data_IF_208652302696
#
_entry.id   IF_208652302696
#
_cell.length_a   1.000
_cell.length_b   1.000
_cell.length_c   1.000
_cell.angle_alpha   90.00
_cell.angle_beta   90.00
_cell.angle_gamma   90.00
#
_symmetry.space_group_name_H-M   'P 1'
#
loop_
_entity.id
_entity.type
_entity.pdbx_description
1 polymer ?
#
# COMPACT_ATOMS: atom_id res chain seq x y z
N UNK A 1 54.75 22.21 71.37
CA UNK A 1 54.06 23.29 71.33
C UNK A 1 53.94 23.46 69.85
N UNK A 2 52.99 22.30 69.31
CA UNK A 2 51.67 22.49 68.65
C UNK A 2 51.54 23.68 67.68
N UNK A 3 52.51 23.83 66.34
CA UNK A 3 51.68 24.14 65.56
C UNK A 3 52.05 23.27 64.23
N UNK A 4 52.86 22.01 63.97
CA UNK A 4 52.79 21.87 62.73
C UNK A 4 51.76 20.48 62.46
N UNK A 5 50.88 20.07 63.41
CA UNK A 5 49.91 19.67 63.15
C UNK A 5 48.59 19.89 63.00
N UNK A 6 48.46 21.10 62.77
CA UNK A 6 47.31 22.00 62.14
C UNK A 6 47.25 22.25 61.22
N UNK A 7 48.40 22.62 60.36
CA UNK A 7 48.72 22.65 59.10
C UNK A 7 48.07 21.50 57.50
N UNK A 8 48.74 20.60 58.08
CA UNK A 8 48.25 19.51 57.33
C UNK A 8 47.03 19.16 57.52
N UNK A 9 46.06 18.97 58.65
CA UNK A 9 44.48 18.51 58.77
C UNK A 9 44.18 19.84 58.53
N UNK A 10 43.96 20.97 57.90
CA UNK A 10 43.64 21.67 57.21
C UNK A 10 43.68 22.05 55.67
N UNK A 11 44.93 21.45 55.69
CA UNK A 11 44.99 21.20 54.11
C UNK A 11 44.19 20.16 53.38
N UNK A 12 43.95 19.20 54.16
CA UNK A 12 43.50 17.96 53.66
C UNK A 12 41.95 18.16 53.56
N UNK A 13 41.34 19.13 54.31
CA UNK A 13 40.08 19.67 54.54
C UNK A 13 39.73 20.38 53.18
N UNK A 14 40.86 21.26 52.69
CA UNK A 14 40.92 22.45 51.10
C UNK A 14 40.76 21.70 50.61
N UNK A 15 41.20 20.18 50.04
CA UNK A 15 41.16 19.46 48.63
C UNK A 15 40.37 18.70 48.83
N UNK A 16 39.19 18.20 49.59
CA UNK A 16 38.15 17.72 49.34
C UNK A 16 37.11 18.52 49.35
N UNK A 17 37.13 19.62 49.28
CA UNK A 17 36.05 21.08 49.01
C UNK A 17 35.92 21.25 47.15
N UNK A 18 37.09 20.99 46.85
CA UNK A 18 37.48 21.37 45.22
C UNK A 18 36.75 20.36 44.30
N UNK A 19 36.61 19.02 44.25
CA UNK A 19 36.43 18.16 43.74
C UNK A 19 34.40 17.83 43.52
N UNK A 20 33.52 18.55 44.35
CA UNK A 20 32.45 19.08 44.25
C UNK A 20 31.70 19.57 42.99
N UNK A 21 32.23 20.16 41.94
CA UNK A 21 32.26 21.71 41.31
C UNK A 21 32.17 20.80 39.36
N UNK A 22 32.13 19.87 39.76
CA UNK A 22 31.46 19.37 38.51
C UNK A 22 29.92 18.55 38.55
N UNK A 23 29.14 19.27 38.66
CA UNK A 23 27.89 19.51 38.64
C UNK A 23 27.73 19.01 37.47
N UNK A 24 27.20 17.98 36.20
CA UNK A 24 26.43 17.95 35.01
C UNK A 24 26.06 19.32 34.97
N UNK A 25 25.78 19.78 33.61
CA UNK A 25 25.34 21.26 33.20
C UNK A 25 24.11 21.23 32.97
N UNK A 26 23.10 21.13 33.34
CA UNK A 26 21.78 21.65 33.34
C UNK A 26 21.52 21.81 31.70
N UNK A 27 20.85 20.46 31.63
CA UNK A 27 20.88 20.24 29.77
C UNK A 27 19.37 20.41 29.54
N UNK A 28 18.08 22.03 29.83
CA UNK A 28 17.09 22.26 29.28
C UNK A 28 16.63 21.71 28.48
N UNK A 29 17.59 21.38 27.08
CA UNK A 29 16.82 20.61 25.67
C UNK A 29 17.19 18.90 25.57
N UNK A 30 17.65 18.80 26.65
CA UNK A 30 17.85 17.30 26.45
C UNK A 30 16.94 16.68 27.29
N UNK A 31 15.95 15.78 26.05
CA UNK A 31 14.57 15.28 26.39
C UNK A 31 15.37 14.47 27.29
N UNK A 32 14.48 14.21 28.88
CA UNK A 32 14.93 12.96 29.63
C UNK A 32 14.47 11.57 29.36
N UNK A 33 13.73 11.35 28.30
CA UNK A 33 14.03 10.10 27.33
C UNK A 33 14.72 10.04 26.33
N UNK A 34 15.90 9.35 26.45
CA UNK A 34 16.19 9.07 24.94
C UNK A 34 15.49 8.00 24.22
N UNK A 35 14.40 8.71 23.25
CA UNK A 35 13.34 7.94 22.40
C UNK A 35 13.50 6.35 22.67
N UNK A 36 13.33 5.15 22.84
CA UNK A 36 14.12 3.82 22.73
C UNK A 36 13.19 3.46 21.49
N UNK A 37 11.94 4.03 21.16
CA UNK A 37 11.15 4.21 19.47
C UNK A 37 11.35 5.30 19.35
N UNK A 38 11.89 5.47 17.49
CA UNK A 38 12.49 6.42 16.38
C UNK A 38 11.92 7.76 16.77
N UNK A 39 12.66 8.27 15.89
CA UNK A 39 12.42 10.29 15.45
C UNK A 39 11.48 9.64 15.44
N UNK A 40 10.25 10.23 15.12
CA UNK A 40 8.55 10.69 14.29
C UNK A 40 9.37 11.60 13.24
N UNK A 41 10.26 12.29 13.21
CA UNK A 41 10.75 12.97 11.75
C UNK A 41 11.74 12.13 10.95
N UNK A 42 12.05 11.03 11.55
CA UNK A 42 12.23 9.71 10.75
C UNK A 42 11.43 8.68 10.25
N UNK A 43 10.38 8.82 11.11
CA UNK A 43 8.96 8.58 10.56
C UNK A 43 8.06 9.65 10.16
N UNK A 44 9.01 10.29 8.83
CA UNK A 44 7.76 11.11 7.99
C UNK A 44 7.30 10.22 7.05
N UNK A 45 6.02 9.91 7.31
CA UNK A 45 5.04 9.13 6.81
C UNK A 45 5.76 10.04 4.80
N UNK A 46 5.94 8.79 4.48
CA UNK A 46 6.17 8.22 2.76
C UNK A 46 5.02 8.71 2.31
N UNK A 47 4.60 9.91 2.24
CA UNK A 47 3.57 10.49 1.61
C UNK A 47 3.75 10.28 -0.29
N UNK A 48 2.89 9.75 -0.59
CA UNK A 48 3.33 9.98 -2.06
C UNK A 48 3.22 11.21 -2.76
N UNK A 49 4.38 11.65 -2.84
CA UNK A 49 5.15 12.56 -3.92
C UNK A 49 4.83 12.15 -4.85
N UNK A 50 5.33 13.60 -6.20
CA UNK A 50 5.29 13.47 -7.73
C UNK A 50 6.68 13.80 -7.83
N UNK A 51 7.45 12.52 -8.08
CA UNK A 51 8.96 12.47 -8.89
C UNK A 51 8.51 13.08 -10.49
N UNK A 52 8.50 13.66 -10.97
CA UNK A 52 8.79 14.60 -12.28
C UNK A 52 9.85 14.76 -12.94
N UNK A 53 9.66 13.55 -13.91
CA UNK A 53 10.96 13.14 -14.78
C UNK A 53 11.17 13.95 -15.99
N UNK A 54 12.20 13.23 -16.64
CA UNK A 54 12.74 13.97 -17.98
C UNK A 54 11.37 14.21 -18.61
N UNK A 55 11.46 14.81 -19.74
CA UNK A 55 10.01 14.87 -21.20
C UNK A 55 11.50 14.44 -22.19
N UNK A 56 10.73 13.15 -22.27
CA UNK A 56 10.85 12.51 -23.53
C UNK A 56 10.96 13.48 -24.96
N UNK A 57 11.71 13.21 -25.89
CA UNK A 57 12.19 13.67 -27.26
C UNK A 57 11.52 15.66 -26.59
N UNK A 58 12.09 16.00 -25.58
CA UNK A 58 12.49 17.75 -25.45
C UNK A 58 13.65 18.12 -25.05
N UNK A 59 14.33 19.06 -25.77
CA UNK A 59 15.72 19.73 -25.10
C UNK A 59 15.48 19.36 -23.16
N UNK A 60 17.30 19.48 -23.31
CA UNK A 60 17.27 19.77 -21.40
C UNK A 60 16.54 21.12 -21.38
N UNK A 61 16.70 22.12 -21.85
CA UNK A 61 16.24 23.09 -21.55
C UNK A 61 14.61 23.61 -21.36
N UNK A 62 14.17 22.88 -22.07
CA UNK A 62 12.47 22.61 -22.06
C UNK A 62 12.23 21.97 -21.24
N UNK A 63 12.74 20.44 -20.82
CA UNK A 63 12.90 19.73 -19.83
C UNK A 63 13.04 20.42 -18.48
N UNK A 64 13.64 20.67 -18.25
CA UNK A 64 14.35 21.17 -17.14
C UNK A 64 13.41 22.63 -16.52
N UNK A 65 12.88 23.53 -17.30
CA UNK A 65 12.53 24.44 -16.86
C UNK A 65 11.20 23.85 -16.81
N UNK A 66 10.34 23.41 -17.52
CA UNK A 66 8.94 22.39 -17.36
C UNK A 66 9.00 21.94 -16.06
N UNK A 67 9.89 21.31 -15.79
CA UNK A 67 10.22 20.33 -14.80
C UNK A 67 9.84 21.19 -13.77
N UNK A 68 10.72 21.81 -13.33
CA UNK A 68 10.89 23.04 -12.25
C UNK A 68 9.26 23.77 -12.15
N UNK A 69 9.20 24.31 -12.66
CA UNK A 69 7.43 24.89 -13.27
C UNK A 69 6.59 23.80 -12.55
N UNK A 70 6.25 22.81 -13.06
CA UNK A 70 5.21 21.66 -12.55
C UNK A 70 5.60 21.67 -11.52
N UNK A 71 6.95 21.02 -10.52
CA UNK A 71 7.12 20.66 -9.16
C UNK A 71 6.77 22.50 -8.14
N UNK A 72 6.76 23.54 -8.97
CA UNK A 72 6.77 24.63 -7.95
C UNK A 72 4.81 24.34 -8.17
N UNK A 73 3.99 24.37 -9.48
CA UNK A 73 3.07 24.56 -9.50
C UNK A 73 2.00 22.90 -8.60
N UNK A 74 2.54 22.33 -8.67
CA UNK A 74 2.31 21.08 -7.23
C UNK A 74 2.55 21.34 -5.99
N UNK A 75 3.38 22.17 -5.77
CA UNK A 75 3.31 22.30 -4.33
C UNK A 75 3.16 23.54 -4.03
N UNK A 76 2.20 24.17 -5.03
CA UNK A 76 1.25 25.10 -4.50
C UNK A 76 -0.42 24.47 -4.17
N UNK A 77 -0.76 23.52 -4.76
CA UNK A 77 -1.71 22.75 -4.73
C UNK A 77 -1.67 21.43 -3.95
N UNK A 78 -0.54 21.80 -2.42
CA UNK A 78 0.01 20.97 -1.27
C UNK A 78 0.06 19.66 -1.67
N UNK A 79 0.38 19.43 -3.26
CA UNK A 79 1.14 18.31 -3.20
C UNK A 79 2.88 18.04 -3.29
N UNK A 80 3.39 17.53 -2.76
CA UNK A 80 4.59 17.38 -2.75
C UNK A 80 5.55 16.79 -4.11
N UNK A 81 6.43 17.32 -4.10
CA UNK A 81 6.64 17.13 -5.51
C UNK A 81 8.38 17.77 -5.86
N UNK A 82 9.15 16.54 -7.06
CA UNK A 82 10.59 17.20 -7.05
C UNK A 82 11.05 16.24 -8.10
N UNK A 83 12.09 16.81 -8.90
CA UNK A 83 12.46 16.47 -9.69
C UNK A 83 14.04 15.65 -9.75
N UNK A 84 14.66 15.95 -8.49
CA UNK A 84 15.88 15.56 -7.79
C UNK A 84 15.45 14.14 -7.12
N UNK A 85 14.30 13.76 -6.36
CA UNK A 85 14.15 13.21 -5.49
C UNK A 85 12.60 12.03 -5.45
N UNK A 86 12.96 10.64 -5.22
CA UNK A 86 11.78 10.01 -5.57
C UNK A 86 12.32 9.00 -3.99
N UNK A 87 11.03 9.15 -3.41
CA UNK A 87 10.83 7.61 -2.18
C UNK A 87 9.94 6.76 -3.32
N UNK A 88 9.75 5.32 -2.48
CA UNK A 88 9.32 4.39 -2.74
C UNK A 88 7.73 4.88 -3.17
N UNK A 89 6.94 5.25 -2.42
CA UNK A 89 6.05 5.75 -2.98
C UNK A 89 5.49 6.52 -3.84
N UNK A 90 6.57 7.44 -4.44
CA UNK A 90 6.31 8.63 -5.07
C UNK A 90 5.87 7.92 -6.67
N UNK A 91 4.66 8.55 -7.02
CA UNK A 91 4.08 8.59 -8.33
C UNK A 91 5.05 9.05 -9.66
N UNK A 92 5.51 8.42 -10.26
CA UNK A 92 6.28 9.20 -11.67
C UNK A 92 5.59 10.08 -12.65
N UNK A 93 5.56 11.12 -12.68
CA UNK A 93 5.56 12.02 -13.92
C UNK A 93 6.47 11.55 -15.10
N UNK A 94 5.80 10.87 -16.08
CA UNK A 94 6.49 10.98 -17.16
C UNK A 94 5.83 11.43 -18.55
N UNK A 95 6.75 12.19 -19.23
CA UNK A 95 6.41 13.35 -20.09
C UNK A 95 7.15 12.75 -21.84
N UNK A 96 6.13 12.69 -22.87
CA UNK A 96 6.33 12.45 -23.82
C UNK A 96 6.30 13.52 -24.98
N UNK A 97 7.42 14.26 -25.81
CA UNK A 97 7.06 15.15 -27.07
C UNK A 97 6.72 14.75 -28.16
N UNK A 98 5.90 14.68 -28.92
CA UNK A 98 5.71 14.37 -30.17
C UNK A 98 5.44 15.78 -30.97
N UNK A 99 5.72 15.78 -32.60
CA UNK A 99 5.51 16.55 -33.68
C UNK A 99 4.33 16.11 -33.55
N UNK A 100 3.20 17.44 -33.99
CA UNK A 100 1.48 17.59 -33.92
C UNK A 100 2.08 18.85 -35.51
N UNK A 101 1.16 17.59 -36.71
CA UNK A 101 0.89 18.82 -37.60
C UNK A 101 -0.06 19.63 -37.29
N UNK A 102 -1.50 19.11 -37.27
CA UNK A 102 -2.53 19.21 -37.11
C UNK A 102 -3.23 19.58 -34.90
N UNK A 103 -3.28 20.73 -34.56
CA UNK A 103 -2.94 22.09 -35.44
C UNK A 103 -1.05 21.66 -35.45
N UNK A 104 -0.37 22.76 -36.23
CA UNK A 104 1.25 22.73 -36.46
C UNK A 104 1.26 23.16 -34.68
N UNK A 105 2.63 22.43 -34.17
CA UNK A 105 3.05 22.33 -32.93
C UNK A 105 3.68 20.70 -32.42
N UNK A 106 3.56 20.89 -30.50
CA UNK A 106 3.81 19.47 -29.75
C UNK A 106 2.79 19.65 -29.41
N UNK A 107 2.43 17.93 -29.51
CA UNK A 107 1.40 17.25 -28.77
C UNK A 107 2.38 16.64 -27.54
N UNK A 108 2.23 17.25 -26.16
CA UNK A 108 2.65 16.37 -24.82
C UNK A 108 2.21 15.59 -24.52
N UNK A 109 2.76 14.34 -24.49
CA UNK A 109 1.58 13.20 -23.66
C UNK A 109 2.08 13.03 -22.20
N UNK A 110 1.42 13.12 -21.03
CA UNK A 110 1.58 13.23 -19.48
C UNK A 110 1.24 11.76 -19.66
N UNK A 111 2.01 10.60 -18.29
CA UNK A 111 1.47 9.76 -17.91
C UNK A 111 1.98 9.68 -16.71
N UNK A 112 1.25 9.70 -15.40
CA UNK A 112 0.94 9.37 -13.94
C UNK A 112 1.24 7.70 -14.19
N UNK A 113 2.04 7.72 -13.30
CA UNK A 113 2.55 6.13 -12.68
C UNK A 113 2.99 5.85 -11.51
N UNK A 114 2.32 5.09 -10.88
CA UNK A 114 2.41 4.86 -9.20
C UNK A 114 3.40 3.44 -9.36
N UNK A 115 2.75 2.64 -8.00
CA UNK A 115 3.48 1.68 -7.57
C UNK A 115 3.68 0.65 -8.51
N UNK A 116 4.72 -0.45 -8.90
CA UNK A 116 4.45 -1.63 -9.79
C UNK A 116 4.44 -1.00 -11.42
N UNK A 117 4.76 0.00 -11.69
CA UNK A 117 4.94 0.68 -13.12
C UNK A 117 3.04 0.89 -13.54
N UNK A 118 2.19 0.49 -12.58
CA UNK A 118 0.77 0.85 -13.28
C UNK A 118 0.90 2.61 -13.25
N UNK A 119 0.15 2.40 -14.78
CA UNK A 119 -0.43 3.30 -15.19
C UNK A 119 -1.82 4.22 -14.75
N UNK A 120 -1.75 5.42 -13.29
CA UNK A 120 -2.66 5.57 -12.66
C UNK A 120 -3.31 6.76 -14.02
N UNK A 121 -2.63 7.13 -15.07
CA UNK A 121 -3.51 8.06 -15.73
C UNK A 121 -3.15 8.83 -16.71
N UNK A 122 -3.56 9.17 -18.02
CA UNK A 122 -2.86 9.84 -19.34
C UNK A 122 -3.23 11.18 -19.56
N UNK A 123 -2.81 12.06 -19.94
CA UNK A 123 -3.66 13.27 -20.45
C UNK A 123 -2.51 14.11 -21.60
N UNK A 124 -3.14 15.29 -22.33
CA UNK A 124 -2.35 15.45 -23.31
C UNK A 124 -2.30 17.34 -23.08
N UNK A 125 -1.46 17.88 -23.96
CA UNK A 125 -1.22 19.52 -24.01
C UNK A 125 -0.36 19.60 -25.18
N UNK A 126 -1.31 20.53 -25.78
CA UNK A 126 -0.59 21.15 -27.19
C UNK A 126 0.21 22.40 -27.17
N UNK A 127 1.29 22.13 -27.97
CA UNK A 127 2.25 24.02 -27.44
C UNK A 127 2.48 24.51 -29.15
N UNK A 128 2.47 25.77 -29.34
CA UNK A 128 2.46 25.65 -30.52
C UNK A 128 3.89 25.67 -31.11
N UNK A 129 4.35 25.63 -32.09
CA UNK A 129 5.60 25.28 -32.62
C UNK A 129 7.02 25.86 -32.52
N UNK A 130 6.78 27.51 -32.60
CA UNK A 130 7.22 28.37 -32.20
C UNK A 130 7.62 28.98 -30.72
N UNK A 131 6.79 28.46 -30.01
CA UNK A 131 6.58 28.53 -28.91
C UNK A 131 7.71 27.60 -28.13
N UNK A 132 7.61 26.37 -28.85
CA UNK A 132 8.25 25.33 -28.47
C UNK A 132 9.94 25.20 -28.59
N UNK A 133 10.11 25.66 -29.67
CA UNK A 133 11.77 26.04 -30.26
C UNK A 133 12.23 27.15 -29.53
N UNK A 134 11.39 28.19 -28.79
CA UNK A 134 12.03 29.14 -28.47
C UNK A 134 11.10 30.05 -26.74
N UNK A 135 10.97 28.65 -25.80
CA UNK A 135 10.34 28.75 -25.07
C UNK A 135 10.52 30.21 -23.76
N UNK A 136 9.14 30.73 -23.71
CA UNK A 136 9.22 31.99 -22.56
C UNK A 136 8.58 31.36 -21.07
N UNK A 137 9.78 31.88 -20.38
CA UNK A 137 8.95 31.46 -18.76
C UNK A 137 7.28 31.90 -18.68
N UNK A 138 6.63 32.34 -19.70
CA UNK A 138 5.41 32.55 -19.34
C UNK A 138 4.63 31.68 -20.42
N UNK A 139 5.43 31.02 -21.19
CA UNK A 139 4.77 29.44 -21.61
C UNK A 139 4.61 28.20 -20.76
N UNK A 140 5.88 28.34 -20.06
CA UNK A 140 6.49 27.33 -19.67
C UNK A 140 5.62 27.44 -18.05
N UNK A 141 4.91 28.35 -17.36
CA UNK A 141 4.48 28.48 -16.53
C UNK A 141 2.73 28.15 -16.74
N UNK A 142 2.17 28.36 -18.20
CA UNK A 142 1.18 28.37 -18.29
C UNK A 142 0.80 26.74 -18.35
N UNK A 143 1.66 25.58 -18.91
CA UNK A 143 1.54 24.86 -19.39
C UNK A 143 2.11 23.87 -17.90
N UNK A 144 2.31 24.19 -16.94
CA UNK A 144 2.60 24.00 -15.63
C UNK A 144 1.55 24.05 -14.61
N UNK A 145 0.80 25.19 -14.84
CA UNK A 145 -0.47 25.45 -14.30
C UNK A 145 -1.50 24.82 -14.59
N UNK A 146 -1.75 24.38 -16.39
CA UNK A 146 -2.95 23.67 -16.55
C UNK A 146 -2.76 22.00 -16.45
N UNK A 147 -1.29 21.55 -16.22
CA UNK A 147 -0.96 20.28 -15.70
C UNK A 147 -1.26 19.83 -14.35
N UNK A 148 -0.97 20.75 -13.40
CA UNK A 148 -0.83 20.41 -12.05
C UNK A 148 -1.76 20.36 -11.71
N UNK A 149 -3.18 20.73 -11.94
CA UNK A 149 -4.33 20.54 -11.07
C UNK A 149 -4.76 19.21 -11.70
N UNK A 150 -4.77 18.80 -13.30
CA UNK A 150 -4.88 17.46 -13.57
C UNK A 150 -4.15 16.04 -12.98
N UNK A 151 -3.12 16.16 -13.15
CA UNK A 151 -1.81 15.42 -11.87
C UNK A 151 -2.55 15.31 -10.56
N UNK A 152 -3.24 16.50 -9.62
CA UNK A 152 -4.12 16.19 -8.82
C UNK A 152 -4.71 15.47 -8.77
N UNK A 153 -5.57 15.54 -9.89
CA UNK A 153 -6.96 14.62 -9.36
C UNK A 153 -6.25 13.46 -9.96
N UNK A 154 -5.52 12.95 -10.99
CA UNK A 154 -5.27 11.44 -10.90
C UNK A 154 -4.55 10.71 -9.63
N UNK A 155 -3.29 11.94 -9.19
CA UNK A 155 -2.77 11.17 -7.74
C UNK A 155 -3.68 11.15 -6.89
N UNK A 156 -4.72 12.05 -6.46
CA UNK A 156 -5.72 11.92 -5.61
C UNK A 156 -7.10 10.64 -5.77
N UNK A 157 -7.16 10.66 -6.91
CA UNK A 157 -8.21 9.80 -7.17
C UNK A 157 -7.76 7.95 -7.24
N UNK A 158 -6.58 7.85 -7.18
CA UNK A 158 -5.75 6.62 -7.01
C UNK A 158 -5.48 6.85 -5.19
N UNK A 159 -5.21 7.84 -5.14
CA UNK A 159 -4.91 7.56 -3.59
C UNK A 159 -6.30 7.35 -2.64
N UNK A 160 -7.19 7.81 -3.05
CA UNK A 160 -8.62 7.87 -2.72
C UNK A 160 -8.96 6.34 -3.07
N UNK A 161 -8.51 5.40 -4.30
CA UNK A 161 -8.60 3.63 -4.53
C UNK A 161 -7.95 2.61 -3.03
N UNK A 162 -9.44 2.11 -2.57
CA UNK A 162 -9.08 0.75 -1.86
C UNK A 162 -7.63 0.51 -2.24
N UNK A 163 -6.47 0.28 -1.91
CA UNK A 163 -5.88 -1.10 -1.81
C UNK A 163 -5.82 -2.28 -2.14
N UNK A 164 -5.27 -2.92 -2.51
CA UNK A 164 -5.26 -3.93 -3.76
C UNK A 164 -6.07 -5.52 -2.26
N UNK A 165 -6.53 -6.46 -3.32
CA UNK A 165 -7.20 -7.26 -1.63
C UNK A 165 -5.84 -7.93 -1.78
N UNK A 166 -5.07 -8.58 -0.42
CA UNK A 166 -4.23 -9.73 -0.20
C UNK A 166 -4.47 -10.82 -0.99
N UNK A 167 -3.44 -11.48 -1.79
CA UNK A 167 -3.82 -12.72 -2.70
C UNK A 167 -4.03 -13.15 -1.63
N UNK A 168 -4.09 -14.96 -1.81
CA UNK A 168 -4.32 -15.90 -1.39
C UNK A 168 -4.30 -17.35 -1.92
N UNK A 169 -4.22 -17.76 -1.04
CA UNK A 169 -3.51 -19.28 -1.36
C UNK A 169 -5.34 -20.35 -0.87
N UNK A 170 -5.53 -20.89 -1.59
CA UNK A 170 -7.06 -21.84 -1.29
C UNK A 170 -6.70 -23.33 -1.27
N UNK A 171 -6.39 -23.75 -0.27
CA UNK A 171 -5.88 -25.37 -0.07
C UNK A 171 -6.86 -26.18 -0.56
N UNK A 172 -6.37 -27.62 -0.65
CA UNK A 172 -7.42 -28.50 -0.69
C UNK A 172 -8.80 -28.83 0.41
N UNK A 173 -10.04 -28.41 -0.19
CA UNK A 173 -11.31 -28.89 0.64
C UNK A 173 -10.92 -30.05 1.29
N UNK A 174 -11.56 -30.09 2.50
CA UNK A 174 -11.90 -31.75 3.40
C UNK A 174 -13.39 -31.65 3.43
N UNK A 175 -13.27 -33.44 3.73
CA UNK A 175 -14.70 -33.67 4.02
C UNK A 175 -16.24 -34.12 3.26
N UNK A 176 -15.80 -33.30 1.57
CA UNK A 176 -16.75 -33.17 0.88
C UNK A 176 -16.94 -34.88 0.32
N UNK A 177 -17.85 -35.56 0.32
CA UNK A 177 -18.26 -36.82 -0.92
C UNK A 177 -17.76 -36.99 -1.66
N UNK A 178 -18.02 -37.80 -2.92
CA UNK A 178 -17.94 -37.85 -3.86
C UNK A 178 -16.74 -37.24 -4.96
N UNK A 179 -16.75 -36.81 -5.86
CA UNK A 179 -15.72 -35.21 -6.25
C UNK A 179 -15.68 -34.19 -5.54
N UNK A 180 -16.43 -33.78 -4.73
CA UNK A 180 -16.62 -32.84 -3.82
C UNK A 180 -14.98 -32.02 -3.48
N UNK A 181 -14.43 -32.40 -2.84
CA UNK A 181 -13.49 -31.61 -2.51
C UNK A 181 -12.58 -30.80 -3.51
N UNK A 182 -12.17 -31.50 -4.65
CA UNK A 182 -11.67 -31.47 -5.78
C UNK A 182 -12.59 -30.42 -6.75
N UNK A 183 -13.55 -30.77 -6.90
CA UNK A 183 -14.87 -29.51 -7.03
C UNK A 183 -15.26 -28.20 -6.59
N UNK A 184 -15.26 -28.62 -5.04
CA UNK A 184 -14.94 -27.37 -4.63
C UNK A 184 -13.86 -26.29 -4.54
N UNK A 185 -12.52 -26.73 -4.40
CA UNK A 185 -11.46 -26.47 -4.36
C UNK A 185 -11.03 -25.39 -5.62
N UNK A 186 -11.61 -26.01 -6.74
CA UNK A 186 -11.44 -25.66 -8.40
C UNK A 186 -12.70 -24.51 -8.29
N UNK A 187 -14.16 -24.69 -7.92
CA UNK A 187 -14.90 -24.08 -7.95
C UNK A 187 -14.34 -22.49 -7.03
N UNK A 188 -14.38 -22.54 -5.94
CA UNK A 188 -13.39 -21.89 -4.84
C UNK A 188 -12.68 -20.64 -5.43
N UNK A 189 -11.89 -21.60 -6.04
CA UNK A 189 -10.49 -20.71 -6.81
C UNK A 189 -10.79 -19.84 -8.12
N UNK A 190 -12.01 -20.54 -8.70
CA UNK A 190 -12.39 -19.94 -10.32
C UNK A 190 -13.78 -18.40 -9.60
N UNK A 191 -13.97 -18.48 -8.08
CA UNK A 191 -15.07 -17.69 -7.76
C UNK A 191 -13.94 -16.49 -7.10
N UNK A 192 -12.97 -16.65 -6.62
CA UNK A 192 -12.35 -15.62 -6.14
C UNK A 192 -11.56 -14.74 -6.94
N UNK A 193 -11.09 -15.92 -8.06
CA UNK A 193 -10.23 -14.87 -9.47
C UNK A 193 -11.28 -14.03 -10.37
N UNK A 194 -12.73 -14.82 -10.39
CA UNK A 194 -14.01 -13.70 -10.81
C UNK A 194 -14.11 -12.20 -10.24
N UNK A 195 -13.92 -12.55 -9.00
CA UNK A 195 -13.96 -11.24 -8.41
C UNK A 195 -12.66 -10.49 -8.12
N UNK A 196 -11.69 -10.92 -8.81
CA UNK A 196 -10.17 -9.59 -9.28
C UNK A 196 -9.40 -10.28 -7.89
N UNK A 197 -9.85 -11.42 -7.30
CA UNK A 197 -8.64 -11.41 -6.74
C UNK A 197 -7.51 -12.65 -6.75
N UNK A 198 -6.10 -12.51 -6.51
CA UNK A 198 -4.96 -12.92 -6.74
C UNK A 198 -4.84 -14.35 -5.99
N UNK A 199 -5.07 -15.60 -6.78
CA UNK A 199 -5.47 -16.49 -6.13
C UNK A 199 -3.80 -16.93 -6.64
N UNK A 200 -3.22 -17.49 -6.03
CA UNK A 200 -1.63 -18.10 -6.06
C UNK A 200 -1.58 -19.42 -5.85
N UNK A 201 -0.62 -20.19 -6.39
CA UNK A 201 -0.36 -21.70 -5.83
C UNK A 201 0.87 -21.89 -5.03
N UNK A 202 1.37 -21.17 -4.70
CA UNK A 202 2.04 -21.52 -3.19
C UNK A 202 2.26 -19.76 -2.54
N UNK A 203 2.13 -19.76 -1.52
CA UNK A 203 2.28 -18.88 0.00
C UNK A 203 3.21 -17.75 -0.79
N UNK A 204 2.88 -16.59 -1.06
CA UNK A 204 3.68 -15.36 -1.49
C UNK A 204 4.00 -14.33 -0.21
N UNK A 205 4.37 -13.31 -0.03
CA UNK A 205 4.67 -12.62 1.10
C UNK A 205 2.97 -12.11 1.27
N UNK A 206 2.61 -11.68 2.39
CA UNK A 206 1.16 -11.16 2.24
C UNK A 206 0.25 -11.88 1.52
N UNK A 207 0.45 -12.99 1.63
CA UNK A 207 -0.59 -14.24 0.97
C UNK A 207 -1.68 -14.60 2.39
N UNK A 208 -3.00 -14.82 2.15
CA UNK A 208 -3.72 -15.06 3.12
C UNK A 208 -3.99 -16.98 2.90
N UNK A 209 -4.48 -17.64 3.56
CA UNK A 209 -4.83 -18.93 3.31
C UNK A 209 -6.32 -18.83 3.49
N UNK A 210 -7.11 -19.69 2.69
CA UNK A 210 -8.66 -20.08 3.02
C UNK A 210 -8.62 -21.36 2.94
N UNK A 211 -8.93 -21.79 3.91
CA UNK A 211 -9.19 -23.11 4.45
C UNK A 211 -10.93 -23.93 4.33
N UNK A 212 -10.96 -24.75 3.44
CA UNK A 212 -12.48 -25.36 3.16
C UNK A 212 -12.74 -26.72 4.11
N UNK A 213 -13.70 -26.59 4.75
CA UNK A 213 -14.22 -28.10 5.41
C UNK A 213 -15.34 -28.42 5.71
N UNK A 214 -15.80 -29.28 5.05
CA UNK A 214 -17.56 -30.19 4.86
C UNK A 214 -17.35 -31.06 5.94
N UNK A 215 -18.64 -30.62 6.87
CA UNK A 215 -19.53 -31.38 8.35
C UNK A 215 -20.46 -32.10 7.68
N UNK A 216 -21.20 -33.12 7.66
CA UNK A 216 -22.26 -33.98 7.55
C UNK A 216 -23.23 -34.65 8.95
N UNK A 217 -24.16 -34.44 9.63
CA UNK A 217 -24.37 -34.95 10.02
C UNK A 217 -26.17 -35.37 10.00
N UNK A 218 -26.48 -36.43 10.43
CA UNK A 218 -28.21 -36.93 9.91
C UNK A 218 -29.25 -36.06 10.86
N UNK A 219 -29.97 -35.47 9.90
CA UNK A 219 -30.99 -34.82 10.69
C UNK A 219 -32.29 -35.32 10.12
N UNK A 220 -33.17 -35.75 10.93
CA UNK A 220 -34.18 -36.75 11.00
C UNK A 220 -33.92 -38.32 9.79
N UNK A 221 -35.55 -38.75 9.53
CA UNK A 221 -35.43 -39.31 8.92
C UNK A 221 -35.22 -39.42 6.68
N UNK A 222 -34.53 -39.91 6.71
CA UNK A 222 -33.91 -40.05 5.36
C UNK A 222 -33.23 -37.96 4.93
N UNK A 223 -32.75 -37.71 5.80
CA UNK A 223 -32.32 -36.28 5.68
C UNK A 223 -31.21 -36.29 6.28
N UNK A 224 -30.04 -35.38 6.11
CA UNK A 224 -28.59 -34.83 6.20
C UNK A 224 -28.51 -33.36 6.36
N UNK A 225 -27.87 -32.95 7.54
CA UNK A 225 -27.34 -31.19 7.01
C UNK A 225 -26.22 -31.48 6.96
N UNK A 226 -25.81 -30.50 5.83
CA UNK A 226 -24.14 -30.11 5.43
C UNK A 226 -24.05 -28.93 5.74
N UNK A 227 -22.85 -29.08 6.04
CA UNK A 227 -22.26 -27.39 7.00
C UNK A 227 -20.81 -27.45 5.73
N UNK A 228 -20.89 -26.56 5.40
CA UNK A 228 -19.27 -25.50 4.82
C UNK A 228 -19.14 -24.89 5.56
N UNK A 229 -17.52 -24.70 5.81
CA UNK A 229 -16.98 -23.99 6.27
C UNK A 229 -15.82 -23.01 5.78
N UNK A 230 -15.96 -22.33 5.75
CA UNK A 230 -14.50 -21.21 5.25
C UNK A 230 -14.11 -20.69 5.81
N UNK A 231 -12.73 -20.79 6.49
CA UNK A 231 -11.79 -20.09 7.66
C UNK A 231 -10.89 -19.26 6.49
N UNK A 232 -10.57 -18.09 6.73
CA UNK A 232 -9.43 -16.97 6.26
C UNK A 232 -8.17 -16.90 7.50
N UNK A 233 -7.07 -17.77 6.80
CA UNK A 233 -6.23 -17.11 8.19
C UNK A 233 -4.92 -17.08 7.69
N UNK A 234 -4.16 -16.41 8.34
CA UNK A 234 -2.66 -15.75 8.57
C UNK A 234 -1.98 -17.27 7.90
N UNK A 235 -0.21 -16.97 7.40
CA UNK A 235 0.61 -17.66 7.47
C UNK A 235 0.89 -18.55 8.98
N UNK A 236 0.75 -17.29 9.71
CA UNK A 236 1.30 -18.54 11.38
C UNK A 236 -0.35 -18.70 11.55
N UNK A 237 -0.58 -19.37 10.82
CA UNK A 237 -2.08 -20.00 11.49
C UNK A 237 -3.22 -19.18 12.33
N UNK A 238 -2.98 -17.65 12.51
CA UNK A 238 -3.84 -16.74 13.15
C UNK A 238 -5.14 -16.50 12.27
N UNK A 239 -6.54 -16.81 12.92
CA UNK A 239 -7.70 -16.36 12.17
C UNK A 239 -8.25 -15.29 12.16
N UNK A 240 -8.56 -14.80 10.91
CA UNK A 240 -8.66 -13.28 10.44
C UNK A 240 -10.43 -13.50 10.59
N UNK A 241 -11.06 -14.61 9.93
CA UNK A 241 -12.50 -14.97 10.29
C UNK A 241 -12.79 -16.37 9.60
N UNK A 242 -14.81 -16.58 9.38
CA UNK A 242 -14.87 -17.74 8.99
C UNK A 242 -16.20 -17.33 8.66
N UNK A 243 -16.71 -18.21 7.52
CA UNK A 243 -18.22 -18.32 6.77
C UNK A 243 -18.33 -19.60 7.16
N UNK A 244 -19.59 -19.70 7.55
CA UNK A 244 -20.68 -20.89 7.72
C UNK A 244 -21.82 -21.13 6.56
N UNK A 245 -21.87 -22.08 6.25
CA UNK A 245 -23.04 -22.10 5.31
C UNK A 245 -23.45 -23.68 5.45
N UNK A 246 -24.87 -23.55 6.01
CA UNK A 246 -25.27 -25.07 6.17
C UNK A 246 -26.60 -24.85 5.38
N UNK A 247 -27.53 -26.07 4.70
CA UNK A 247 -27.97 -26.83 4.33
C UNK A 247 -28.71 -28.26 4.72
N UNK A 248 -29.81 -28.66 4.77
CA UNK A 248 -30.59 -30.16 5.03
C UNK A 248 -31.21 -30.10 3.65
N UNK A 249 -30.59 -31.69 3.15
CA UNK A 249 -30.60 -32.11 2.28
C UNK A 249 -31.23 -34.00 2.41
N UNK A 250 -31.93 -34.22 0.88
CA UNK A 250 -31.45 -35.97 1.36
C UNK A 250 -30.47 -36.73 1.18
N UNK A 251 -30.47 -37.45 2.05
CA UNK A 251 -28.93 -38.54 2.41
C UNK A 251 -28.85 -38.75 1.34
N UNK A 252 -27.07 -38.42 0.94
CA UNK A 252 -26.34 -39.56 0.03
C UNK A 252 -26.82 -38.49 -1.65
N UNK A 253 -27.64 -37.74 -1.26
CA UNK A 253 -27.87 -36.72 -2.49
C UNK A 253 -26.50 -36.07 -2.81
N UNK A 254 -25.75 -36.14 -2.06
CA UNK A 254 -24.15 -35.05 -2.50
C UNK A 254 -23.02 -36.24 -2.78
N UNK A 255 -23.40 -37.74 -2.90
CA UNK A 255 -22.31 -38.52 -2.68
C UNK A 255 -21.55 -38.96 -4.41
N UNK A 256 -22.19 -38.21 -5.58
CA UNK A 256 -22.09 -38.43 -6.86
C UNK A 256 -21.28 -36.78 -7.37
N UNK A 257 -21.16 -36.73 -8.13
CA UNK A 257 -20.47 -35.43 -9.03
C UNK A 257 -21.11 -34.13 -8.46
N UNK A 258 -20.55 -33.13 -7.56
CA UNK A 258 -20.51 -31.65 -7.60
C UNK A 258 -20.65 -30.96 -8.26
N UNK A 259 -20.07 -30.98 -9.46
CA UNK A 259 -20.06 -30.15 -10.51
C UNK A 259 -20.83 -28.40 -10.21
N UNK A 260 -22.08 -28.05 -10.80
CA UNK A 260 -22.93 -27.03 -10.57
C UNK A 260 -23.42 -26.70 -8.73
N UNK A 261 -23.00 -27.74 -8.04
CA UNK A 261 -23.76 -27.60 -6.42
C UNK A 261 -22.12 -26.96 -5.62
N UNK A 262 -20.67 -27.38 -6.29
CA UNK A 262 -19.96 -26.81 -5.82
C UNK A 262 -19.56 -25.49 -6.56
N UNK A 263 -20.09 -25.09 -7.72
CA UNK A 263 -19.91 -23.35 -8.03
C UNK A 263 -21.09 -22.82 -6.98
N UNK A 264 -21.81 -23.23 -6.71
CA UNK A 264 -23.20 -22.33 -5.96
C UNK A 264 -22.60 -21.80 -4.88
N UNK A 265 -22.01 -22.89 -4.16
CA UNK A 265 -21.56 -22.99 -2.66
C UNK A 265 -20.33 -22.11 -2.43
N UNK A 266 -19.34 -22.39 -3.54
CA UNK A 266 -18.55 -21.71 -3.63
C UNK A 266 -18.70 -19.92 -3.79
N UNK A 267 -19.38 -19.71 -4.96
CA UNK A 267 -20.16 -17.83 -5.31
C UNK A 267 -20.48 -17.50 -3.57
N UNK A 268 -21.44 -18.05 -2.82
CA UNK A 268 -21.49 -17.64 -1.72
C UNK A 268 -20.76 -17.69 -0.35
N UNK A 269 -19.85 -18.53 -0.60
CA UNK A 269 -18.46 -18.38 -0.41
C UNK A 269 -17.67 -17.34 0.03
N UNK A 270 -17.37 -17.52 -1.57
CA UNK A 270 -16.21 -16.10 -2.05
C UNK A 270 -16.63 -14.73 -1.75
N UNK A 271 -18.31 -14.15 -1.59
CA UNK A 271 -18.85 -13.00 -0.88
C UNK A 271 -18.12 -12.85 0.14
N UNK A 272 -18.12 -13.69 1.01
CA UNK A 272 -18.23 -13.85 2.56
C UNK A 272 -16.28 -13.43 2.22
N UNK A 273 -16.02 -14.35 1.73
CA UNK A 273 -14.25 -13.94 2.26
C UNK A 273 -14.18 -12.70 1.55
N UNK A 274 -14.13 -12.15 0.59
CA UNK A 274 -14.10 -10.81 0.01
C UNK A 274 -14.49 -9.81 1.03
N UNK A 275 -15.45 -10.35 1.72
CA UNK A 275 -15.62 -9.20 3.08
C UNK A 275 -14.79 -9.05 4.14
N UNK A 276 -14.07 -10.65 4.18
CA UNK A 276 -13.04 -10.17 5.36
C UNK A 276 -11.77 -9.57 4.88
N UNK A 277 -11.45 -10.24 4.10
CA UNK A 277 -10.31 -9.90 2.63
C UNK A 277 -10.30 -8.15 3.28
N UNK A 278 -11.37 -7.77 2.76
CA UNK A 278 -11.34 -5.99 2.68
C UNK A 278 -11.45 -5.56 4.43
N UNK A 279 -11.93 -6.14 5.16
CA UNK A 279 -11.87 -5.92 6.47
C UNK A 279 -10.57 -5.82 7.17
N UNK A 280 -9.56 -7.18 6.65
CA UNK A 280 -8.38 -7.62 7.22
C UNK A 280 -7.27 -6.32 6.72
N UNK A 281 -7.43 -5.14 5.53
CA UNK A 281 -6.97 -4.51 5.01
C UNK A 281 -6.93 -3.44 6.55
N UNK A 282 -7.59 -3.41 7.32
CA UNK A 282 -8.01 -1.76 8.23
C UNK A 282 -7.12 -2.29 9.19
N UNK A 283 -6.24 -1.56 10.02
CA UNK A 283 -4.99 -1.71 10.83
C UNK A 283 -6.14 -1.93 11.60
N UNK A 284 -6.07 -2.67 13.10
CA UNK A 284 -6.99 -2.72 13.98
C UNK A 284 -6.31 -1.83 14.89
N UNK A 285 -7.58 -0.61 15.23
CA UNK A 285 -7.07 0.43 16.21
C UNK A 285 -7.09 -0.52 17.41
N UNK A 286 -6.23 -0.10 18.20
CA UNK A 286 -5.57 -0.30 19.64
C UNK A 286 -6.72 0.37 20.70
#
# INVERSE_FOLDING_TARGET
>A
MRLDLIVGRRLAFLFLLLCAACQPLPQPFQPEQKWVDGNPLLELDDTAGVFVGAIENASPAVSGALGSALVAALLDLDIPASVETANSRSYLLYGTAYPSETPDGVRLEWQVIGEDDVIVGSFEQQVAAAQWQSPSSAMVERLANDAAPRIEALVRDESDAPPPLPPVVVEPVAGAPGDGNEALTAAMRRALRRAEVDVVETLAEGALVVLGSIYRAPEGEGMERVEVTWSVIRPDGSEIGRIDQSNVVASGSLDGRWGHIATVIADGGAEGIIALLQSSRSPESP
#
